data_IF_420620479032
#
_entry.id   IF_420620479032
#
_cell.length_a   1.000
_cell.length_b   1.000
_cell.length_c   1.000
_cell.angle_alpha   90.00
_cell.angle_beta   90.00
_cell.angle_gamma   90.00
#
_symmetry.space_group_name_H-M   'P 1'
#
loop_
_entity.id
_entity.type
_entity.pdbx_description
1 polymer ?
#
# COMPACT_ATOMS: atom_id res chain seq x y z
N UNK A 1 15.91 -19.17 -50.81
CA UNK A 1 15.07 -18.67 -49.31
C UNK A 1 14.50 -19.78 -48.90
N UNK A 2 14.73 -20.58 -47.80
CA UNK A 2 13.81 -21.95 -47.04
C UNK A 2 12.61 -21.68 -47.10
N UNK A 3 12.09 -22.75 -47.69
CA UNK A 3 10.70 -22.89 -48.01
C UNK A 3 9.94 -23.92 -46.75
N UNK A 4 10.80 -23.20 -45.47
CA UNK A 4 9.73 -23.85 -44.45
C UNK A 4 9.96 -23.06 -43.09
N UNK A 5 10.46 -21.82 -43.42
CA UNK A 5 9.64 -20.71 -42.01
C UNK A 5 8.33 -20.64 -41.52
N UNK A 6 8.30 -21.34 -40.50
CA UNK A 6 6.71 -20.61 -40.21
C UNK A 6 6.52 -19.42 -39.78
N UNK A 7 5.09 -19.37 -40.26
CA UNK A 7 4.62 -17.60 -40.22
C UNK A 7 5.19 -16.75 -39.28
N UNK A 8 5.05 -15.91 -39.28
CA UNK A 8 5.22 -14.68 -37.83
C UNK A 8 4.28 -15.11 -36.88
N UNK A 9 3.14 -15.17 -37.15
CA UNK A 9 1.61 -15.62 -36.44
C UNK A 9 2.11 -17.08 -35.28
N UNK A 10 2.54 -17.89 -35.76
CA UNK A 10 2.77 -19.35 -35.79
C UNK A 10 3.76 -19.31 -34.76
N UNK A 11 4.74 -18.25 -34.78
CA UNK A 11 6.33 -18.23 -34.13
C UNK A 11 5.75 -17.23 -32.85
N UNK A 12 5.05 -16.25 -32.90
CA UNK A 12 4.23 -15.32 -31.85
C UNK A 12 3.35 -16.06 -30.69
N UNK A 13 2.81 -17.12 -31.29
CA UNK A 13 1.93 -18.41 -31.07
C UNK A 13 3.19 -19.00 -29.71
N UNK A 14 3.55 -19.84 -30.44
CA UNK A 14 4.44 -20.63 -29.97
C UNK A 14 5.71 -19.83 -28.56
N UNK A 15 6.19 -18.96 -29.20
CA UNK A 15 6.66 -18.19 -27.84
C UNK A 15 5.70 -17.73 -26.83
N UNK A 16 4.33 -17.21 -26.99
CA UNK A 16 3.10 -17.02 -26.07
C UNK A 16 2.96 -18.24 -25.51
N UNK A 17 2.95 -19.53 -25.64
CA UNK A 17 2.38 -20.76 -25.38
C UNK A 17 3.77 -21.31 -24.20
N UNK A 18 5.33 -20.69 -24.63
CA UNK A 18 6.27 -21.10 -23.96
C UNK A 18 6.58 -20.52 -22.95
N UNK A 19 5.99 -19.06 -22.77
CA UNK A 19 6.19 -17.90 -21.42
C UNK A 19 5.52 -18.31 -20.48
N UNK A 20 3.76 -19.29 -21.17
CA UNK A 20 2.70 -19.21 -20.37
C UNK A 20 3.13 -20.22 -19.55
N UNK A 21 3.67 -21.52 -20.40
CA UNK A 21 4.33 -22.77 -19.59
C UNK A 21 5.54 -22.60 -18.36
N UNK A 22 5.92 -21.40 -18.48
CA UNK A 22 7.55 -21.35 -17.73
C UNK A 22 6.95 -20.23 -17.01
N UNK A 23 5.96 -19.48 -16.75
CA UNK A 23 5.32 -19.06 -16.15
C UNK A 23 4.34 -19.54 -14.67
N UNK A 24 3.73 -20.71 -15.09
CA UNK A 24 2.87 -21.85 -15.17
C UNK A 24 3.63 -22.74 -14.01
N UNK A 25 5.02 -23.38 -14.42
CA UNK A 25 6.12 -23.56 -13.90
C UNK A 25 6.51 -23.31 -12.84
N UNK A 26 6.98 -21.79 -12.81
CA UNK A 26 7.53 -20.93 -11.68
C UNK A 26 6.66 -20.65 -10.55
N UNK A 27 5.45 -20.12 -11.00
CA UNK A 27 4.27 -19.86 -10.02
C UNK A 27 4.01 -21.77 -9.26
N UNK A 28 3.88 -22.39 -9.82
CA UNK A 28 3.71 -23.94 -9.22
C UNK A 28 4.94 -23.93 -8.12
N UNK A 29 5.79 -23.56 -8.57
CA UNK A 29 7.28 -24.22 -7.51
C UNK A 29 7.25 -23.12 -6.44
N UNK A 30 6.94 -21.84 -6.59
CA UNK A 30 6.43 -21.18 -5.91
C UNK A 30 5.76 -21.29 -4.90
N UNK A 31 4.60 -21.72 -4.97
CA UNK A 31 3.15 -21.98 -4.70
C UNK A 31 3.55 -23.18 -3.58
N UNK A 32 4.51 -24.29 -3.90
CA UNK A 32 4.79 -25.83 -3.15
C UNK A 32 5.79 -24.86 -2.49
N UNK A 33 6.75 -24.54 -2.24
CA UNK A 33 7.52 -23.75 -1.54
C UNK A 33 6.95 -23.05 -0.42
N UNK A 34 5.70 -22.36 -1.04
CA UNK A 34 4.95 -21.55 0.21
C UNK A 34 4.97 -22.05 0.98
N UNK A 35 3.66 -23.44 0.56
CA UNK A 35 3.01 -24.35 1.24
C UNK A 35 3.63 -25.24 1.92
N UNK A 36 5.05 -25.45 1.72
CA UNK A 36 5.85 -25.96 2.52
C UNK A 36 6.09 -25.19 3.91
N UNK A 37 6.24 -23.87 3.50
CA UNK A 37 6.74 -22.84 4.97
C UNK A 37 5.30 -22.68 5.69
N UNK A 38 4.19 -22.52 5.38
CA UNK A 38 2.59 -22.66 5.72
C UNK A 38 2.22 -23.83 6.82
N UNK A 39 2.95 -25.13 5.71
CA UNK A 39 2.45 -26.10 6.97
C UNK A 39 3.95 -26.25 7.81
N UNK A 40 4.55 -25.87 7.97
CA UNK A 40 5.94 -26.22 9.02
C UNK A 40 5.52 -25.77 10.33
N UNK A 41 5.36 -27.07 11.71
CA UNK A 41 4.97 -26.42 13.01
C UNK A 41 5.75 -25.94 13.30
N UNK A 42 7.00 -26.15 13.06
CA UNK A 42 8.65 -25.45 13.53
C UNK A 42 8.88 -24.03 13.61
N UNK A 43 8.15 -23.59 12.54
CA UNK A 43 8.07 -22.30 12.45
C UNK A 43 7.00 -21.57 13.45
N UNK A 44 7.40 -20.19 14.32
CA UNK A 44 5.80 -19.31 14.26
C UNK A 44 5.96 -18.21 13.50
N UNK A 45 4.97 -17.08 13.26
CA UNK A 45 4.02 -16.86 12.08
C UNK A 45 5.05 -15.77 11.77
N UNK A 46 5.77 -15.33 12.49
CA UNK A 46 6.95 -13.94 12.15
C UNK A 46 7.83 -14.70 11.25
N UNK A 47 8.93 -15.89 11.46
CA UNK A 47 9.83 -16.64 10.89
C UNK A 47 9.08 -17.19 9.31
N UNK A 48 7.85 -17.75 9.47
CA UNK A 48 6.78 -18.07 8.04
C UNK A 48 6.91 -16.92 7.38
N UNK A 49 6.55 -15.90 8.05
CA UNK A 49 6.10 -14.15 7.34
C UNK A 49 8.06 -13.71 6.54
N UNK A 50 9.16 -13.92 7.27
CA UNK A 50 10.19 -14.37 6.85
C UNK A 50 10.54 -14.87 5.22
N UNK A 51 10.27 -15.98 5.81
CA UNK A 51 10.42 -17.17 4.52
C UNK A 51 9.18 -16.88 3.04
N UNK A 52 8.27 -16.43 3.36
CA UNK A 52 7.35 -16.17 2.31
C UNK A 52 7.85 -14.87 1.78
N UNK A 53 8.48 -13.65 2.37
CA UNK A 53 8.85 -12.38 1.72
C UNK A 53 10.50 -12.96 0.85
N UNK A 54 11.41 -13.98 1.16
CA UNK A 54 11.98 -14.38 0.14
C UNK A 54 11.28 -14.98 -1.26
N UNK A 55 10.58 -16.31 -0.64
CA UNK A 55 10.02 -17.01 -1.56
C UNK A 55 9.27 -16.09 -2.49
N UNK A 56 8.65 -15.27 -2.53
CA UNK A 56 7.11 -14.27 -3.07
C UNK A 56 8.22 -13.09 -3.64
N UNK A 57 9.41 -12.53 -3.15
CA UNK A 57 10.51 -11.38 -3.32
C UNK A 57 9.50 -10.08 -2.87
N UNK A 58 9.08 -10.24 -1.78
CA UNK A 58 8.12 -9.10 -1.14
C UNK A 58 9.31 -7.78 -1.09
N UNK A 59 8.28 -6.47 -0.67
CA UNK A 59 8.92 -5.35 -0.50
C UNK A 59 9.72 -6.04 1.27
N UNK A 60 10.85 -5.83 1.57
CA UNK A 60 11.31 -6.00 2.68
C UNK A 60 13.12 -5.68 2.90
N UNK A 61 13.05 -4.72 3.67
CA UNK A 61 14.66 -4.58 4.09
C UNK A 61 14.85 -4.87 5.74
N UNK A 62 15.92 -4.24 6.06
CA UNK A 62 16.25 -5.10 7.61
C UNK A 62 15.87 -4.26 8.44
N UNK A 63 15.25 -4.92 9.37
CA UNK A 63 14.08 -5.41 10.56
C UNK A 63 15.16 -5.27 11.67
N UNK A 64 16.17 -5.37 12.20
CA UNK A 64 17.14 -5.38 13.02
C UNK A 64 16.83 -4.29 13.97
N UNK A 65 17.17 -2.98 13.63
CA UNK A 65 16.46 -2.09 14.77
C UNK A 65 14.83 -1.59 15.16
N UNK A 66 14.22 -2.12 14.00
CA UNK A 66 12.49 -1.80 14.46
C UNK A 66 12.32 -3.02 15.27
N UNK A 67 12.89 -4.23 14.79
CA UNK A 67 12.81 -5.56 15.66
C UNK A 67 13.24 -4.88 17.75
N UNK A 68 14.48 -4.47 17.45
CA UNK A 68 15.02 -4.23 19.10
C UNK A 68 14.26 -3.40 19.45
N UNK A 69 13.67 -2.26 18.82
CA UNK A 69 12.44 -1.21 19.28
C UNK A 69 11.44 -1.95 20.48
N UNK A 70 10.30 -2.88 18.98
CA UNK A 70 9.67 -3.88 18.94
C UNK A 70 9.90 -4.67 20.58
N UNK A 71 10.91 -5.60 20.60
CA UNK A 71 11.38 -6.21 21.79
C UNK A 71 11.87 -5.24 23.04
N UNK A 72 11.55 -4.06 23.04
CA UNK A 72 11.89 -3.16 24.36
C UNK A 72 13.37 -2.89 24.62
N UNK A 73 13.99 -3.70 23.75
CA UNK A 73 15.85 -3.76 23.97
C UNK A 73 16.01 -2.38 23.85
N UNK A 74 15.64 -1.21 22.80
CA UNK A 74 16.37 0.18 22.53
C UNK A 74 14.56 0.98 23.13
N UNK A 75 15.08 2.35 23.32
CA UNK A 75 14.08 3.11 23.52
C UNK A 75 13.84 3.95 22.31
N UNK A 76 12.73 4.04 22.11
CA UNK A 76 12.12 4.92 21.09
C UNK A 76 12.52 5.65 20.55
N UNK A 77 13.43 6.75 20.92
CA UNK A 77 14.19 8.34 20.68
C UNK A 77 15.72 7.58 20.39
N UNK A 78 15.97 6.52 20.58
CA UNK A 78 17.11 5.47 20.24
C UNK A 78 17.02 5.30 19.11
N UNK A 79 15.96 4.40 19.09
CA UNK A 79 15.18 3.58 17.65
C UNK A 79 15.38 4.39 16.34
N UNK A 80 14.97 5.39 16.69
CA UNK A 80 14.46 7.02 15.98
C UNK A 80 15.95 7.70 15.52
N UNK A 81 16.44 7.59 16.36
CA UNK A 81 18.07 8.14 16.10
C UNK A 81 18.69 7.44 15.32
N UNK A 82 18.47 6.12 15.71
CA UNK A 82 19.72 4.99 14.70
C UNK A 82 19.10 5.35 13.28
N UNK A 83 17.65 5.49 13.10
CA UNK A 83 16.97 4.94 11.68
C UNK A 83 17.42 6.53 10.66
N UNK A 84 16.46 7.57 11.54
CA UNK A 84 16.90 8.68 10.93
C UNK A 84 18.52 9.64 10.70
N UNK A 85 19.37 9.01 11.46
CA UNK A 85 20.60 10.00 11.35
C UNK A 85 21.37 9.35 9.75
N UNK A 86 21.16 8.34 9.33
CA UNK A 86 22.12 8.32 7.79
C UNK A 86 21.16 8.87 6.86
N UNK A 87 19.80 8.88 6.92
CA UNK A 87 18.86 9.74 5.81
C UNK A 87 18.96 11.38 5.87
N UNK A 88 18.95 11.89 7.43
CA UNK A 88 19.17 12.84 7.91
C UNK A 88 20.80 13.59 7.35
N UNK A 89 21.79 12.90 7.14
CA UNK A 89 23.57 13.02 6.94
C UNK A 89 22.87 12.93 5.41
N UNK A 90 22.27 12.14 4.57
CA UNK A 90 22.61 12.12 3.44
C UNK A 90 21.50 13.14 2.33
N UNK A 91 20.44 13.45 2.95
CA UNK A 91 19.64 14.34 2.79
C UNK A 91 20.53 15.87 2.84
N UNK A 92 21.25 16.26 3.91
CA UNK A 92 21.16 17.30 4.20
C UNK A 92 22.81 17.69 3.46
N UNK A 93 23.21 16.46 2.57
CA UNK A 93 24.28 17.08 2.14
C UNK A 93 24.70 16.44 0.46
N UNK A 94 22.83 16.54 -0.38
CA UNK A 94 22.91 15.87 -1.58
C UNK A 94 23.34 14.83 -1.70
N UNK A 95 23.28 13.59 -0.77
CA UNK A 95 23.89 12.70 -1.11
C UNK A 95 25.49 12.62 -1.17
N UNK A 96 26.37 13.35 -0.20
CA UNK A 96 27.54 13.10 -0.59
C UNK A 96 27.92 14.28 -2.00
N UNK A 97 27.14 15.00 -2.23
CA UNK A 97 26.82 16.07 -3.21
C UNK A 97 26.90 15.41 -4.58
N UNK A 98 26.77 13.90 -4.83
CA UNK A 98 26.39 12.90 -6.21
C UNK A 98 25.41 13.82 -6.48
N UNK A 99 24.27 14.18 -5.74
CA UNK A 99 22.97 14.04 -6.45
C UNK A 99 22.75 15.70 -7.34
N UNK A 100 24.04 16.23 -7.01
CA UNK A 100 24.43 17.80 -7.71
C UNK A 100 24.81 17.68 -9.07
N UNK A 101 25.17 16.56 -8.82
CA UNK A 101 25.79 16.09 -10.42
C UNK A 101 24.68 15.16 -11.28
N UNK A 102 24.36 14.53 -10.68
CA UNK A 102 22.58 13.93 -11.12
C UNK A 102 21.75 14.93 -11.49
N UNK A 103 21.26 15.60 -10.34
CA UNK A 103 20.19 16.66 -11.56
C UNK A 103 20.79 17.43 -12.36
N UNK A 104 22.02 17.97 -12.30
CA UNK A 104 22.30 18.64 -12.86
C UNK A 104 22.75 17.91 -14.34
N UNK A 105 23.22 16.63 -14.80
CA UNK A 105 22.89 15.78 -16.10
C UNK A 105 21.22 15.73 -16.72
N UNK A 106 20.57 15.68 -15.63
CA UNK A 106 18.98 15.87 -15.54
C UNK A 106 18.83 17.00 -16.85
N UNK A 107 19.32 18.48 -15.87
CA UNK A 107 19.00 19.76 -16.46
C UNK A 107 19.37 20.14 -17.68
N UNK A 108 21.08 19.53 -17.79
CA UNK A 108 21.55 19.87 -19.36
C UNK A 108 20.78 19.34 -20.38
N UNK A 109 20.11 17.75 -20.53
CA UNK A 109 19.91 17.44 -21.41
C UNK A 109 18.26 18.33 -21.40
N UNK A 110 17.59 18.68 -20.25
CA UNK A 110 16.19 18.96 -20.33
C UNK A 110 16.55 20.78 -21.02
N UNK A 111 17.67 21.47 -20.89
CA UNK A 111 17.88 22.62 -21.26
C UNK A 111 17.70 22.61 -22.74
N UNK A 112 17.73 22.15 -23.44
CA UNK A 112 17.94 22.09 -24.60
C UNK A 112 16.15 21.79 -25.39
N UNK A 113 15.53 21.84 -24.90
CA UNK A 113 13.67 21.70 -25.64
C UNK A 113 13.24 22.96 -24.84
N UNK A 114 13.94 23.99 -24.47
CA UNK A 114 13.77 25.46 -24.16
C UNK A 114 14.29 26.35 -24.66
N UNK A 115 13.73 27.48 -25.02
CA UNK A 115 14.58 28.71 -24.80
C UNK A 115 15.42 29.00 -23.93
N UNK A 116 16.41 29.81 -24.36
CA UNK A 116 17.35 29.98 -23.33
C UNK A 116 17.15 30.80 -22.39
N UNK A 117 15.89 32.00 -22.38
CA UNK A 117 15.60 32.56 -20.81
C UNK A 117 14.45 31.71 -20.22
N UNK A 118 13.62 30.19 -20.83
CA UNK A 118 13.01 29.39 -20.26
C UNK A 118 13.84 28.39 -19.50
N UNK A 119 15.14 28.21 -20.13
CA UNK A 119 15.80 27.00 -19.63
C UNK A 119 16.47 27.92 -18.67
N UNK A 120 16.62 28.88 -18.48
CA UNK A 120 17.62 29.38 -17.33
C UNK A 120 16.45 29.75 -16.01
N UNK A 121 15.24 29.70 -16.47
CA UNK A 121 14.18 30.47 -15.57
C UNK A 121 13.45 28.86 -15.10
N UNK A 122 13.82 27.62 -15.61
CA UNK A 122 13.32 26.43 -15.21
C UNK A 122 14.24 25.40 -14.76
N UNK A 123 15.98 25.81 -15.03
CA UNK A 123 17.04 24.98 -14.60
C UNK A 123 18.05 25.64 -14.05
N UNK A 124 17.93 26.93 -13.97
CA UNK A 124 19.04 27.79 -13.28
C UNK A 124 20.23 27.43 -14.62
N UNK A 125 21.27 28.53 -14.28
CA UNK A 125 22.81 28.33 -15.05
C UNK A 125 23.31 26.91 -14.40
N UNK A 126 23.80 26.70 -16.31
CA UNK A 126 24.30 25.71 -16.50
C UNK A 126 25.54 25.28 -15.55
N UNK A 127 26.26 24.32 -14.56
CA UNK A 127 26.99 23.99 -13.54
C UNK A 127 27.92 23.43 -14.13
N UNK A 128 29.26 23.06 -13.45
CA UNK A 128 30.14 22.15 -13.41
C UNK A 128 30.30 21.09 -12.03
N UNK A 129 29.40 20.46 -11.47
CA UNK A 129 29.36 19.55 -10.67
C UNK A 129 30.84 18.13 -10.63
N UNK A 130 31.12 17.66 -9.82
CA UNK A 130 32.49 16.82 -10.23
C UNK A 130 31.87 14.93 -10.06
N UNK A 131 32.24 14.25 -10.96
CA UNK A 131 31.34 13.09 -11.43
C UNK A 131 31.73 12.42 -10.10
N UNK A 132 30.82 11.79 -9.85
CA UNK A 132 31.03 10.98 -8.31
C UNK A 132 31.75 9.53 -8.63
N UNK A 133 33.07 9.07 -7.81
CA UNK A 133 34.17 8.12 -8.37
C UNK A 133 33.31 6.53 -8.18
N UNK A 134 31.98 6.57 -7.47
CA UNK A 134 31.31 5.41 -7.43
C UNK A 134 29.67 5.87 -7.75
N UNK A 135 29.48 6.08 -9.30
CA UNK A 135 27.92 6.69 -9.41
C UNK A 135 26.68 5.63 -9.59
N UNK A 136 27.10 4.04 -9.56
CA UNK A 136 26.50 2.80 -9.36
C UNK A 136 25.61 2.59 -7.84
N UNK A 137 26.65 2.91 -6.79
CA UNK A 137 26.19 2.47 -5.57
C UNK A 137 25.23 3.61 -4.92
N UNK A 138 24.15 2.87 -5.10
CA UNK A 138 22.79 3.92 -4.31
C UNK A 138 22.22 3.33 -2.97
N UNK A 139 22.91 2.41 -2.27
CA UNK A 139 22.90 2.01 -1.22
C UNK A 139 22.69 2.89 0.21
N UNK A 140 23.58 4.38 -0.08
CA UNK A 140 23.71 4.96 1.11
C UNK A 140 22.87 6.96 0.44
N UNK A 141 22.32 6.48 -0.82
CA UNK A 141 21.64 7.65 -0.81
C UNK A 141 19.89 7.91 0.25
N UNK A 142 20.08 9.12 0.37
CA UNK A 142 18.75 9.01 0.83
C UNK A 142 17.20 8.78 0.78
N UNK A 143 16.83 8.38 -0.89
CA UNK A 143 15.82 7.78 -1.40
C UNK A 143 16.11 6.60 -1.29
N UNK A 144 16.78 5.78 -1.51
CA UNK A 144 17.28 4.37 -0.71
C UNK A 144 17.12 3.98 0.65
N UNK A 145 17.88 5.13 1.28
CA UNK A 145 17.78 4.97 2.70
C UNK A 145 15.93 4.86 3.23
N UNK A 146 15.09 5.92 2.63
CA UNK A 146 14.31 6.33 3.09
C UNK A 146 13.10 5.16 2.57
N UNK A 147 13.40 4.29 1.33
CA UNK A 147 12.54 3.08 1.02
C UNK A 147 13.10 2.02 2.06
N UNK A 148 14.29 1.77 2.45
CA UNK A 148 14.31 0.82 3.25
C UNK A 148 14.07 1.01 4.47
N UNK A 149 14.28 2.06 5.06
CA UNK A 149 13.12 2.57 6.54
C UNK A 149 11.71 2.05 6.63
N UNK A 150 11.21 2.60 5.09
CA UNK A 150 9.55 2.54 5.17
C UNK A 150 9.22 0.98 4.82
N UNK A 151 10.18 0.15 4.03
CA UNK A 151 9.77 -1.63 3.90
C UNK A 151 10.07 -1.86 5.15
N UNK A 152 11.01 -1.92 6.18
CA UNK A 152 11.45 -2.21 7.70
C UNK A 152 9.90 -1.99 8.25
N UNK A 153 9.97 -1.11 8.27
CA UNK A 153 8.23 -0.95 9.40
C UNK A 153 7.25 -1.33 8.51
N UNK A 154 6.91 -1.66 7.48
CA UNK A 154 6.28 -1.80 6.60
C UNK A 154 5.65 -3.75 6.95
N UNK A 155 7.07 -4.44 6.22
CA UNK A 155 7.59 -5.52 6.66
C UNK A 155 7.31 -5.77 8.09
N UNK A 156 7.77 -5.30 9.29
CA UNK A 156 7.38 -6.07 10.54
C UNK A 156 5.92 -5.44 11.26
N UNK A 157 5.35 -4.70 10.39
CA UNK A 157 3.69 -4.77 10.69
C UNK A 157 2.94 -6.22 10.26
N UNK A 158 3.70 -6.39 9.04
CA UNK A 158 3.28 -7.83 8.75
C UNK A 158 3.02 -8.99 9.21
N UNK A 159 4.18 -8.69 10.45
CA UNK A 159 4.46 -10.03 11.47
C UNK A 159 3.82 -9.43 12.84
N UNK A 160 3.02 -8.59 13.12
CA UNK A 160 2.40 -8.50 14.10
C UNK A 160 0.80 -8.88 13.57
N UNK A 161 0.19 -9.75 14.71
CA UNK A 161 -1.23 -9.82 14.43
C UNK A 161 -2.19 -9.00 14.70
N UNK A 162 -2.95 -8.31 13.54
CA UNK A 162 -3.65 -7.33 14.20
C UNK A 162 -4.98 -7.52 15.54
N UNK A 163 -4.71 -8.84 16.20
CA UNK A 163 -5.34 -8.93 17.26
C UNK A 163 -4.67 -8.55 18.48
N UNK A 164 -3.56 -8.39 18.12
CA UNK A 164 -2.20 -7.52 19.25
C UNK A 164 -2.30 -5.73 19.32
N UNK A 165 -3.07 -5.50 19.41
CA UNK A 165 -3.80 -3.79 19.64
C UNK A 165 -2.06 -3.12 20.10
N UNK A 166 -1.71 -3.67 21.34
CA UNK A 166 -0.79 -2.87 21.51
C UNK A 166 0.28 -3.21 21.30
N UNK A 167 0.77 -4.02 20.08
CA UNK A 167 2.17 -4.30 19.60
C UNK A 167 2.55 -3.41 18.44
N UNK A 168 0.63 -3.40 17.53
CA UNK A 168 0.49 -2.58 16.73
C UNK A 168 0.46 -1.22 16.91
N UNK A 169 0.05 -0.66 18.17
CA UNK A 169 0.05 0.70 18.55
C UNK A 169 1.42 1.25 18.91
N UNK A 170 2.08 -0.02 19.58
CA UNK A 170 3.93 0.41 19.60
C UNK A 170 4.72 0.83 18.49
N UNK A 171 4.00 0.06 17.25
CA UNK A 171 4.50 0.72 15.99
C UNK A 171 4.40 1.44 15.36
N UNK A 172 2.61 2.24 15.40
CA UNK A 172 2.69 3.46 15.12
C UNK A 172 3.19 4.44 15.65
N UNK A 173 3.62 4.37 17.32
CA UNK A 173 4.20 5.23 17.82
C UNK A 173 5.24 5.69 17.22
N UNK A 174 6.18 4.65 16.74
CA UNK A 174 7.80 4.60 16.29
C UNK A 174 7.43 5.43 14.89
N UNK A 175 6.34 5.75 14.46
CA UNK A 175 6.26 6.45 13.29
C UNK A 175 6.30 7.24 13.43
N UNK A 176 5.14 7.91 14.35
CA UNK A 176 4.82 9.06 15.38
C UNK A 176 6.09 9.48 15.64
N UNK A 177 6.88 9.31 16.31
CA UNK A 177 8.28 9.91 16.29
C UNK A 177 9.07 9.98 15.63
N UNK A 178 9.20 9.10 14.66
CA UNK A 178 10.02 9.31 13.19
C UNK A 178 9.46 11.13 12.88
N UNK A 179 7.88 11.39 12.78
CA UNK A 179 7.12 12.51 12.72
C UNK A 179 7.48 13.66 12.45
N UNK A 180 7.91 13.22 14.34
CA UNK A 180 7.83 14.48 15.38
C UNK A 180 9.21 14.77 15.27
N UNK A 181 9.95 14.54 14.24
CA UNK A 181 12.00 15.09 14.23
C UNK A 181 11.29 16.05 13.38
N UNK A 182 12.60 16.90 14.18
CA UNK A 182 12.80 18.17 13.14
C UNK A 182 13.29 17.70 11.73
N UNK A 183 13.07 18.48 10.76
CA UNK A 183 13.31 18.29 9.30
C UNK A 183 14.69 18.30 8.84
N UNK A 184 15.97 17.59 8.98
CA UNK A 184 17.55 17.88 8.30
C UNK A 184 17.06 19.36 7.53
N UNK A 185 18.62 19.87 7.67
CA UNK A 185 18.66 21.42 7.02
C UNK A 185 18.72 20.41 5.56
N UNK A 186 18.24 22.08 4.91
CA UNK A 186 18.43 22.08 3.03
C UNK A 186 19.59 21.74 2.66
N UNK A 187 20.62 21.04 2.15
CA UNK A 187 21.60 21.47 1.38
C UNK A 187 22.61 22.53 0.34
N UNK A 188 23.61 22.93 1.07
CA UNK A 188 23.89 24.08 0.95
C UNK A 188 24.95 23.93 -0.55
N UNK A 189 24.49 24.47 -1.66
CA UNK A 189 23.94 25.49 -1.86
C UNK A 189 22.27 24.25 -2.40
N UNK A 190 21.20 24.82 -2.15
CA UNK A 190 20.08 24.32 -2.86
C UNK A 190 19.87 24.73 -3.82
N UNK A 191 20.64 24.01 -5.07
CA UNK A 191 20.17 24.30 -6.74
C UNK A 191 18.40 24.26 -7.02
N UNK A 192 18.37 24.88 -8.42
CA UNK A 192 17.40 24.72 -8.92
C UNK A 192 16.83 23.35 -9.21
N UNK A 193 17.90 22.54 -10.52
CA UNK A 193 17.94 21.14 -10.11
C UNK A 193 17.45 20.02 -9.68
N UNK A 194 18.16 20.58 -7.97
CA UNK A 194 18.04 19.60 -6.99
C UNK A 194 16.96 19.81 -6.44
N UNK A 195 16.28 21.43 -6.23
CA UNK A 195 15.35 21.34 -5.82
C UNK A 195 13.80 20.85 -6.38
N UNK A 196 13.70 20.20 -7.80
CA UNK A 196 12.83 19.26 -8.48
C UNK A 196 13.21 17.88 -8.38
N UNK A 197 13.94 17.74 -7.51
CA UNK A 197 14.26 16.10 -7.27
C UNK A 197 13.15 15.87 -6.22
N UNK A 198 12.42 14.72 -6.31
CA UNK A 198 11.56 14.55 -5.59
C UNK A 198 11.74 14.02 -3.89
N UNK A 199 12.95 13.94 -3.16
CA UNK A 199 13.18 13.76 -2.38
C UNK A 199 13.39 15.51 -1.60
N UNK A 200 13.75 16.32 -2.66
CA UNK A 200 14.21 16.93 -1.78
C UNK A 200 13.14 18.55 -1.92
N UNK A 201 12.21 18.10 -2.89
CA UNK A 201 11.14 19.38 -3.61
C UNK A 201 9.84 19.76 -2.63
N UNK A 202 10.02 18.89 -1.54
CA UNK A 202 8.96 19.50 -0.34
C UNK A 202 9.39 20.25 0.61
N UNK A 203 11.07 20.25 0.68
CA UNK A 203 12.09 20.94 1.42
C UNK A 203 11.80 20.25 2.94
N UNK A 204 11.10 18.89 3.05
CA UNK A 204 10.81 18.09 4.38
C UNK A 204 10.88 17.01 4.04
N UNK A 205 11.17 16.11 5.28
CA UNK A 205 11.60 14.35 5.19
C UNK A 205 10.39 13.72 6.04
N UNK A 206 10.81 14.48 6.87
CA UNK A 206 10.16 13.79 8.81
C UNK A 206 8.50 14.14 9.01
N UNK A 207 8.47 15.21 8.75
CA UNK A 207 6.98 16.41 8.98
C UNK A 207 5.92 15.30 7.85
N UNK A 208 5.98 15.22 6.56
CA UNK A 208 5.69 14.70 5.40
C UNK A 208 5.61 13.45 5.33
N UNK A 209 6.71 12.37 6.09
CA UNK A 209 7.14 11.25 6.10
C UNK A 209 7.00 10.79 4.23
N UNK A 210 8.36 11.51 4.03
CA UNK A 210 8.51 11.74 2.61
C UNK A 210 8.26 9.57 1.85
N UNK A 211 8.07 9.57 0.77
CA UNK A 211 8.16 8.42 0.31
C UNK A 211 7.00 6.97 0.88
N UNK A 212 7.02 7.48 1.94
CA UNK A 212 5.80 6.45 3.18
C UNK A 212 4.44 5.99 2.03
N UNK A 213 3.93 6.83 1.36
CA UNK A 213 2.68 7.16 0.64
C UNK A 213 2.93 5.70 -0.34
N UNK A 214 4.23 6.12 -1.30
CA UNK A 214 4.58 5.46 -2.26
C UNK A 214 5.19 3.79 -1.88
N UNK A 215 5.91 3.78 -0.56
CA UNK A 215 6.21 2.64 -0.06
C UNK A 215 4.78 1.57 0.42
N UNK A 216 3.93 2.21 0.42
CA UNK A 216 2.09 1.57 0.78
C UNK A 216 2.05 1.31 -0.81
N UNK A 217 2.10 2.28 -1.68
CA UNK A 217 1.28 1.31 -2.93
C UNK A 217 2.28 0.23 -3.59
N UNK A 218 3.49 0.37 -3.40
CA UNK A 218 4.29 -0.56 -3.94
C UNK A 218 4.58 -1.69 -2.79
N UNK A 219 4.54 -1.98 -1.49
CA UNK A 219 3.98 -3.14 -0.97
C UNK A 219 2.58 -3.62 -0.95
N UNK A 220 1.64 -2.96 -1.69
CA UNK A 220 0.17 -3.59 -2.24
C UNK A 220 1.06 -4.72 -2.96
N UNK A 221 1.99 -4.99 -3.69
CA UNK A 221 1.81 -5.72 -4.37
C UNK A 221 2.25 -7.10 -3.88
N UNK A 222 2.28 -6.83 -2.95
CA UNK A 222 2.91 -8.55 -1.83
C UNK A 222 1.35 -8.76 -1.78
N UNK A 223 0.29 -7.94 -1.55
CA UNK A 223 -1.06 -9.19 -1.54
C UNK A 223 -1.59 -10.25 -2.42
N UNK A 224 -2.68 -10.84 -1.41
CA UNK A 224 -3.25 -11.41 -2.15
C UNK A 224 -3.29 -11.85 -3.43
N UNK A 225 -3.03 -12.81 -4.45
CA UNK A 225 -3.86 -13.11 -5.87
C UNK A 225 -2.62 -11.93 -6.65
N UNK A 226 -1.65 -11.22 -6.20
CA UNK A 226 -0.61 -10.01 -6.77
C UNK A 226 0.76 -10.79 -6.45
N UNK A 227 1.35 -10.29 -5.57
CA UNK A 227 2.61 -10.98 -5.43
C UNK A 227 2.53 -12.05 -4.46
N UNK A 228 1.54 -12.36 -3.46
CA UNK A 228 1.08 -13.08 -2.59
C UNK A 228 0.58 -14.36 -3.29
N UNK A 229 0.45 -15.30 -2.64
CA UNK A 229 -0.51 -16.51 -2.98
C UNK A 229 -1.70 -16.71 -1.87
N UNK A 230 -2.30 -17.03 -1.41
CA UNK A 230 -3.22 -17.47 -0.69
C UNK A 230 -3.08 -18.24 0.39
N UNK A 231 -2.17 -18.95 1.24
CA UNK A 231 -1.67 -19.84 2.27
C UNK A 231 -1.82 -19.03 3.17
N UNK A 232 -2.60 -19.68 4.66
CA UNK A 232 -3.26 -18.48 5.46
C UNK A 232 -1.78 -17.84 6.05
N UNK A 233 -0.69 -17.66 5.88
CA UNK A 233 0.18 -16.97 7.03
C UNK A 233 0.14 -15.51 5.86
N UNK A 234 0.25 -15.97 4.45
CA UNK A 234 -0.07 -14.77 3.09
C UNK A 234 -1.57 -13.69 3.46
N UNK A 235 -2.47 -14.16 3.91
CA UNK A 235 -3.70 -13.93 4.30
C UNK A 235 -3.46 -12.95 5.39
N UNK A 236 -2.95 -13.76 6.36
CA UNK A 236 -2.68 -12.73 8.06
C UNK A 236 -1.96 -11.68 7.65
N UNK A 237 -0.70 -11.93 7.13
CA UNK A 237 0.36 -10.64 6.51
C UNK A 237 -0.24 -9.55 5.96
N UNK A 238 -1.16 -9.77 4.67
CA UNK A 238 -1.93 -8.68 4.84
C UNK A 238 -3.18 -8.05 5.39
N UNK A 239 -3.77 -8.70 6.34
CA UNK A 239 -4.29 -8.01 6.89
C UNK A 239 -3.77 -7.35 8.08
N UNK A 240 -2.58 -8.13 8.36
CA UNK A 240 -2.33 -7.49 10.24
C UNK A 240 -1.42 -5.84 9.17
N UNK A 241 -1.07 -5.62 7.99
CA UNK A 241 -1.07 -5.08 7.24
C UNK A 241 -2.32 -4.00 7.33
N UNK A 242 -3.00 -4.35 6.96
CA UNK A 242 -4.35 -3.77 6.94
C UNK A 242 -4.64 -2.81 8.02
N UNK A 243 -4.84 -3.56 8.97
CA UNK A 243 -4.55 -3.06 10.73
C UNK A 243 -3.84 -1.74 10.51
N UNK A 244 -2.72 -2.28 10.52
CA UNK A 244 -1.80 -0.77 11.15
C UNK A 244 -1.95 0.08 9.90
N UNK A 245 -2.11 0.43 8.52
CA UNK A 245 -2.58 1.02 8.15
C UNK A 245 -4.20 1.88 8.85
N UNK A 246 -4.67 1.49 9.03
CA UNK A 246 -6.15 1.91 9.67
C UNK A 246 -5.80 2.44 10.58
N UNK A 247 -4.65 1.97 11.62
CA UNK A 247 -4.38 2.50 12.85
C UNK A 247 -3.29 3.99 12.09
N UNK A 248 -2.51 3.65 11.73
CA UNK A 248 -1.80 5.42 11.67
C UNK A 248 -2.68 6.44 11.04
N UNK A 249 -3.59 6.24 10.49
CA UNK A 249 -4.67 7.36 9.61
C UNK A 249 -5.99 7.46 10.80
N UNK A 250 -6.30 6.79 11.53
CA UNK A 250 -6.97 7.12 12.70
C UNK A 250 -6.45 7.70 14.12
N UNK A 251 -5.12 7.56 14.18
CA UNK A 251 -3.96 8.36 14.79
C UNK A 251 -3.82 9.31 14.20
N UNK A 252 -3.74 10.07 13.51
CA UNK A 252 -3.50 11.13 12.63
C UNK A 252 -2.31 10.90 11.84
N UNK A 253 -1.33 10.28 11.82
CA UNK A 253 -0.15 10.23 11.97
C UNK A 253 -0.13 10.32 10.04
N UNK A 254 -0.28 9.12 9.71
CA UNK A 254 -0.51 9.31 8.02
C UNK A 254 -1.91 8.70 7.42
N UNK A 255 -2.01 10.00 6.53
CA UNK A 255 -3.88 9.46 5.57
C UNK A 255 -3.61 9.10 4.77
N UNK A 256 -4.07 7.71 5.19
CA UNK A 256 -4.13 6.40 4.03
C UNK A 256 -5.04 5.81 4.23
N UNK A 257 -6.33 6.69 3.80
CA UNK A 257 -7.97 6.14 3.51
C UNK A 257 -8.08 5.29 2.56
N UNK A 258 -7.36 6.36 1.36
CA UNK A 258 -8.19 5.30 0.35
C UNK A 258 -7.18 3.63 0.21
N UNK A 259 -6.57 3.36 1.17
CA UNK A 259 -6.74 2.03 0.91
C UNK A 259 -8.24 1.05 1.05
N UNK A 260 -8.13 2.19 2.83
CA UNK A 260 -9.39 1.76 3.21
C UNK A 260 -10.54 1.66 2.16
N UNK A 261 -10.70 2.57 1.65
CA UNK A 261 -11.51 2.46 0.13
C UNK A 261 -11.44 1.44 -0.46
N UNK A 262 -10.32 1.22 -1.28
CA UNK A 262 -10.22 0.21 -1.99
C UNK A 262 -10.68 -1.22 -0.94
N UNK A 263 -10.10 -1.70 -0.08
CA UNK A 263 -10.51 -2.25 0.91
C UNK A 263 -12.35 -2.77 0.64
N UNK A 264 -12.98 -1.77 1.22
CA UNK A 264 -14.43 -1.51 1.17
C UNK A 264 -15.06 -1.71 0.06
N UNK A 265 -14.46 -1.25 -0.83
CA UNK A 265 -15.02 -1.80 -2.57
C UNK A 265 -15.35 -3.03 -2.84
N UNK A 266 -13.38 -3.69 -2.36
CA UNK A 266 -12.86 -5.35 -3.09
C UNK A 266 -14.39 -6.15 -2.24
N UNK A 267 -14.79 -5.80 -0.99
CA UNK A 267 -15.25 -6.90 -0.12
C UNK A 267 -16.62 -6.46 -0.31
N UNK A 268 -17.27 -5.39 -0.40
CA UNK A 268 -18.49 -4.95 -0.54
C UNK A 268 -19.27 -5.22 -1.98
N UNK A 269 -18.65 -4.53 -2.74
CA UNK A 269 -19.14 -4.22 -4.45
C UNK A 269 -18.55 -4.84 -5.38
N UNK A 270 -17.63 -5.73 -5.02
CA UNK A 270 -16.97 -6.65 -6.04
C UNK A 270 -17.58 -8.11 -6.44
N UNK A 271 -17.66 -8.82 -7.36
CA UNK A 271 -17.23 -10.58 -6.77
C UNK A 271 -15.86 -10.96 -6.11
N UNK A 272 -15.57 -11.66 -5.50
CA UNK A 272 -14.52 -12.20 -4.71
C UNK A 272 -13.73 -13.12 -6.43
N UNK A 273 -12.32 -12.47 -6.21
CA UNK A 273 -11.52 -12.65 -7.55
C UNK A 273 -10.21 -13.03 -6.96
N UNK A 274 -9.54 -13.89 -7.47
CA UNK A 274 -8.19 -14.22 -7.04
C UNK A 274 -7.00 -13.36 -8.24
N UNK A 275 -7.78 -12.46 -8.35
CA UNK A 275 -6.48 -11.74 -9.30
C UNK A 275 -5.80 -12.21 -10.51
N UNK A 276 -4.63 -11.82 -10.46
CA UNK A 276 -4.03 -11.96 -10.83
C UNK A 276 -2.72 -13.45 -11.54
N UNK A 277 -2.82 -14.12 -10.32
CA UNK A 277 -2.17 -15.77 -9.57
C UNK A 277 -3.84 -16.46 -10.11
N UNK A 278 -3.38 -17.44 -10.64
CA UNK A 278 -4.83 -18.26 -11.10
C UNK A 278 -4.61 -19.55 -11.45
N UNK A 279 -3.36 -20.10 -10.62
CA UNK A 279 -3.00 -21.24 -10.37
C UNK A 279 -3.33 -22.06 -8.80
N UNK A 280 -4.42 -22.62 -9.29
CA UNK A 280 -5.17 -23.00 -8.28
C UNK A 280 -5.98 -22.06 -7.20
N UNK A 281 -6.42 -21.26 -7.63
CA UNK A 281 -7.16 -20.34 -6.72
C UNK A 281 -7.88 -20.54 -5.83
N UNK A 282 -8.28 -20.33 -4.84
CA UNK A 282 -8.81 -20.82 -3.48
C UNK A 282 -10.27 -20.11 -3.96
N UNK A 283 -10.89 -21.21 -3.21
CA UNK A 283 -13.31 -21.34 -3.33
C UNK A 283 -13.63 -19.79 -2.84
N UNK A 284 -14.27 -19.27 -3.96
CA UNK A 284 -14.70 -17.78 -3.71
C UNK A 284 -15.20 -17.19 -2.23
N UNK A 285 -15.72 -18.43 -1.25
CA UNK A 285 -15.96 -17.75 0.14
C UNK A 285 -14.27 -17.24 0.96
N UNK A 286 -13.41 -18.22 0.89
CA UNK A 286 -12.18 -17.76 1.00
C UNK A 286 -11.44 -16.46 1.17
N UNK A 287 -11.88 -16.15 -0.03
CA UNK A 287 -11.46 -14.94 -1.11
C UNK A 287 -12.38 -13.98 -0.54
N UNK A 288 -13.63 -14.19 -0.58
CA UNK A 288 -14.49 -13.25 0.83
C UNK A 288 -14.06 -13.03 1.63
N UNK A 289 -13.81 -13.88 2.70
CA UNK A 289 -13.49 -14.13 4.06
C UNK A 289 -12.27 -12.92 4.40
N UNK A 290 -11.19 -13.28 3.77
CA UNK A 290 -9.87 -12.08 3.28
C UNK A 290 -10.36 -10.78 3.56
N UNK A 291 -11.47 -10.69 2.16
CA UNK A 291 -11.66 -9.35 2.10
C UNK A 291 -12.60 -8.54 2.64
N UNK A 292 -13.55 -9.85 3.33
CA UNK A 292 -14.42 -9.13 4.30
C UNK A 292 -13.53 -8.58 5.72
N UNK A 293 -12.80 -9.62 6.41
CA UNK A 293 -11.49 -9.34 7.17
C UNK A 293 -10.39 -7.79 6.90
N UNK A 294 -10.36 -7.28 6.02
CA UNK A 294 -9.59 -6.19 5.63
C UNK A 294 -10.36 -4.60 5.98
N UNK A 295 -11.60 -5.20 4.75
CA UNK A 295 -12.52 -4.06 5.30
C UNK A 295 -13.09 -3.64 6.70
N UNK A 296 -13.21 -4.75 7.29
CA UNK A 296 -14.16 -4.74 8.36
C UNK A 296 -13.03 -4.15 9.56
N UNK A 297 -11.47 -4.53 9.32
CA UNK A 297 -10.62 -3.62 10.24
C UNK A 297 -10.48 -2.42 9.88
N UNK A 298 -10.33 -1.64 8.69
CA UNK A 298 -10.40 -0.47 8.21
C UNK A 298 -11.89 0.06 8.76
N UNK A 299 -12.82 -0.48 8.90
CA UNK A 299 -14.07 0.05 9.26
C UNK A 299 -14.01 0.41 10.68
N UNK A 300 -14.30 -0.23 11.45
CA UNK A 300 -14.11 -0.64 12.83
C UNK A 300 -12.85 0.82 13.57
N UNK A 301 -11.57 0.72 12.89
CA UNK A 301 -10.35 1.72 13.47
C UNK A 301 -10.42 3.00 12.96
N UNK A 302 -10.63 2.69 11.34
CA UNK A 302 -10.21 4.26 10.60
C UNK A 302 -11.94 4.38 9.72
N UNK A 303 -12.86 4.14 10.29
CA UNK A 303 -14.06 4.31 9.10
C UNK A 303 -14.62 5.83 9.26
N UNK A 304 -14.56 6.45 10.07
CA UNK A 304 -14.72 7.88 10.17
C UNK A 304 -14.09 8.31 8.84
N UNK A 305 -12.51 8.43 8.82
CA UNK A 305 -11.74 8.61 7.57
C UNK A 305 -12.03 8.16 6.52
N UNK A 306 -12.17 6.45 6.39
CA UNK A 306 -12.58 5.80 5.21
C UNK A 306 -13.92 6.63 4.34
N UNK A 307 -14.93 7.20 5.30
CA UNK A 307 -15.75 7.12 5.11
C UNK A 307 -16.35 8.70 4.90
N UNK A 308 -15.51 9.31 5.41
CA UNK A 308 -15.85 11.25 5.41
C UNK A 308 -15.84 12.06 3.94
N UNK A 309 -15.35 11.31 2.91
CA UNK A 309 -15.71 11.93 1.63
C UNK A 309 -16.90 11.61 1.12
N UNK A 310 -17.60 10.99 1.46
CA UNK A 310 -19.02 10.58 1.27
C UNK A 310 -20.09 11.98 2.07
N UNK A 311 -20.92 12.67 0.84
CA UNK A 311 -22.10 13.85 1.49
C UNK A 311 -22.34 12.88 2.53
N UNK A 312 -22.60 14.06 3.99
CA UNK A 312 -23.44 13.28 5.06
C UNK A 312 -25.05 13.80 4.63
N UNK A 313 -25.74 13.73 3.46
CA UNK A 313 -26.89 13.52 3.25
C UNK A 313 -27.40 12.13 3.06
N UNK A 314 -28.35 12.32 4.10
CA UNK A 314 -29.10 10.98 4.42
C UNK A 314 -30.70 11.63 3.32
N UNK A 315 -30.80 10.91 2.01
CA UNK A 315 -32.27 11.00 1.46
C UNK A 315 -33.00 9.41 1.76
N UNK A 316 -33.95 9.64 2.51
CA UNK A 316 -34.82 8.10 2.22
C UNK A 316 -35.15 7.58 1.14
N UNK A 317 -35.13 8.09 -0.14
CA UNK A 317 -35.14 7.64 -1.22
C UNK A 317 -34.29 6.66 -1.51
N UNK A 318 -32.84 7.24 -1.30
CA UNK A 318 -31.39 6.50 -1.72
C UNK A 318 -31.55 5.17 -0.45
N UNK A 319 -31.74 5.30 0.22
CA UNK A 319 -31.96 4.11 0.84
C UNK A 319 -32.92 2.80 0.74
N UNK A 320 -33.90 3.44 0.43
CA UNK A 320 -35.04 2.10 -0.47
C UNK A 320 -34.24 1.65 -1.50
N UNK A 321 -33.20 2.38 -1.98
CA UNK A 321 -32.74 1.70 -3.11
C UNK A 321 -31.68 0.38 -2.49
N UNK A 322 -31.13 0.78 -1.93
CA UNK A 322 -30.30 0.08 -0.94
C UNK A 322 -30.83 -1.60 -1.03
N UNK A 323 -31.83 -1.69 -0.28
CA UNK A 323 -32.69 -2.79 -0.27
C UNK A 323 -32.77 -3.62 -2.26
N UNK A 324 -33.08 -3.36 -2.46
CA UNK A 324 -32.97 -3.57 -4.27
C UNK A 324 -31.71 -3.85 -4.94
N UNK A 325 -30.67 -3.51 -4.32
CA UNK A 325 -29.11 -3.59 -5.31
C UNK A 325 -28.32 -4.75 -4.18
N UNK A 326 -28.56 -4.65 -2.76
CA UNK A 326 -27.72 -5.31 -1.62
C UNK A 326 -26.92 -6.60 -2.34
N UNK A 327 -27.95 -7.68 -2.85
CA UNK A 327 -26.83 -8.86 -3.74
C UNK A 327 -26.24 -8.60 -5.05
N UNK A 328 -26.39 -7.23 -5.33
CA UNK A 328 -25.08 -6.43 -6.68
C UNK A 328 -24.11 -6.37 -6.38
N UNK A 329 -23.27 -6.80 -7.25
CA UNK A 329 -22.06 -6.69 -6.99
C UNK A 329 -21.06 -6.17 -8.63
N UNK A 330 -20.01 -5.65 -8.61
CA UNK A 330 -19.67 -5.40 -10.37
C UNK A 330 -20.30 -4.38 -10.72
N UNK A 331 -20.16 -4.25 -12.11
CA UNK A 331 -21.15 -3.44 -12.69
C UNK A 331 -22.70 -3.41 -12.32
N UNK A 332 -23.40 -4.63 -11.91
CA UNK A 332 -24.48 -4.64 -11.73
C UNK A 332 -24.85 -3.54 -10.95
N UNK A 333 -23.89 -2.97 -9.99
CA UNK A 333 -24.37 -1.95 -8.44
C UNK A 333 -24.26 -0.28 -9.74
N UNK A 334 -25.26 0.67 -9.72
CA UNK A 334 -25.95 1.72 -9.87
C UNK A 334 -24.58 2.49 -10.27
N UNK A 335 -23.90 2.44 -9.26
CA UNK A 335 -22.44 3.70 -9.03
C UNK A 335 -21.55 3.16 -10.24
N UNK A 336 -21.31 1.88 -10.45
CA UNK A 336 -20.59 1.05 -11.50
C UNK A 336 -20.51 1.35 -12.78
N UNK A 337 -21.89 1.74 -12.92
CA UNK A 337 -22.37 1.87 -14.44
C UNK A 337 -22.40 3.65 -14.81
N UNK A 338 -20.81 3.21 -15.99
CA UNK A 338 -21.05 4.20 -17.20
C UNK A 338 -20.41 5.68 -16.14
N UNK A 339 -19.29 5.67 -16.18
CA UNK A 339 -18.87 7.17 -15.71
C UNK A 339 -19.72 8.21 -16.76
N UNK A 340 -20.00 7.85 -18.06
CA UNK A 340 -20.57 9.18 -19.03
C UNK A 340 -22.02 9.11 -18.89
N UNK A 341 -22.82 8.59 -18.59
CA UNK A 341 -24.23 8.07 -18.58
C UNK A 341 -25.01 9.04 -17.49
N UNK A 342 -24.73 8.80 -16.12
CA UNK A 342 -25.59 8.92 -15.23
C UNK A 342 -24.61 10.31 -14.76
N UNK A 343 -25.25 11.44 -14.72
CA UNK A 343 -24.62 13.01 -13.56
C UNK A 343 -25.08 12.84 -12.25
N UNK A 344 -25.50 11.96 -11.47
CA UNK A 344 -26.09 11.76 -10.53
C UNK A 344 -24.90 10.85 -8.74
N UNK A 345 -23.53 11.37 -9.33
CA UNK A 345 -22.89 10.86 -8.42
C UNK A 345 -23.16 10.81 -6.80
N UNK A 346 -23.90 12.13 -6.66
CA UNK A 346 -24.22 12.65 -5.60
C UNK A 346 -24.91 11.86 -4.82
N UNK A 347 -25.91 11.41 -5.52
CA UNK A 347 -27.04 10.33 -4.78
C UNK A 347 -27.11 9.06 -4.76
N UNK A 348 -25.55 8.78 -5.05
CA UNK A 348 -25.20 7.22 -4.70
C UNK A 348 -24.49 7.16 -4.02
N UNK A 349 -23.48 8.20 -3.98
CA UNK A 349 -22.65 8.69 -2.45
C UNK A 349 -22.71 8.53 -1.20
N UNK A 350 -24.15 9.16 -1.01
CA UNK A 350 -25.05 8.99 0.24
C UNK A 350 -25.48 7.85 0.44
N UNK A 351 -25.91 7.00 -0.57
CA UNK A 351 -26.60 5.29 -0.72
C UNK A 351 -25.31 4.56 -0.40
N UNK A 352 -23.67 4.66 -0.46
CA UNK A 352 -23.16 4.00 -0.30
C UNK A 352 -22.94 3.42 1.11
N UNK A 353 -22.73 4.43 2.04
CA UNK A 353 -22.53 4.58 3.60
C UNK A 353 -23.36 3.14 4.15
N UNK A 354 -24.97 3.36 3.78
CA UNK A 354 -25.96 2.44 3.98
C UNK A 354 -25.70 1.21 3.58
N UNK A 355 -25.44 1.09 1.80
CA UNK A 355 -25.27 -0.57 1.51
C UNK A 355 -24.28 -0.87 2.18
N UNK A 356 -23.25 -0.42 2.55
CA UNK A 356 -21.79 -1.28 3.21
C UNK A 356 -22.12 -1.14 4.34
N UNK A 357 -23.19 -0.88 5.43
CA UNK A 357 -23.83 -1.23 6.22
C UNK A 357 -24.39 -2.26 6.35
N UNK A 358 -25.40 -2.55 5.40
CA UNK A 358 -26.02 -3.88 5.73
C UNK A 358 -25.27 -4.90 4.69
N UNK A 359 -24.47 -4.16 3.88
CA UNK A 359 -23.85 -5.52 3.78
C UNK A 359 -22.90 -6.39 4.32
N UNK A 360 -22.16 -5.27 5.15
CA UNK A 360 -21.63 -6.33 6.72
C UNK A 360 -22.33 -6.90 7.06
N UNK A 361 -23.70 -6.11 7.57
CA UNK A 361 -24.56 -7.38 7.91
C UNK A 361 -25.46 -8.08 7.59
N UNK A 362 -25.10 -8.21 6.45
CA UNK A 362 -25.32 -9.68 5.49
C UNK A 362 -24.15 -10.56 5.64
N UNK A 363 -23.26 -10.20 5.25
CA UNK A 363 -21.98 -11.07 5.37
C UNK A 363 -21.71 -11.46 7.02
N UNK A 364 -22.38 -10.57 7.87
CA UNK A 364 -22.33 -11.43 9.17
C UNK A 364 -22.80 -12.70 9.58
N UNK A 365 -23.80 -12.63 8.00
CA UNK A 365 -25.04 -14.15 8.76
C UNK A 365 -24.87 -14.78 7.56
N UNK A 366 -23.67 -14.99 6.94
CA UNK A 366 -23.38 -15.44 6.22
C UNK A 366 -22.51 -16.94 6.55
N UNK A 367 -23.55 -17.63 6.26
CA UNK A 367 -23.06 -19.08 6.85
C UNK A 367 -22.03 -19.92 5.65
N UNK A 368 -21.62 -19.26 4.90
CA UNK A 368 -20.09 -19.83 4.16
C UNK A 368 -18.95 -19.28 4.61
N UNK A 369 -18.90 -18.25 5.48
CA UNK A 369 -18.23 -17.48 5.81
C UNK A 369 -17.81 -18.23 7.55
N UNK A 370 -16.28 -18.25 8.08
CA UNK A 370 -15.83 -18.62 9.17
C UNK A 370 -16.11 -17.87 10.20
N UNK A 371 -16.65 -18.19 11.66
CA UNK A 371 -17.23 -17.18 12.79
C UNK A 371 -16.82 -16.39 12.72
N UNK A 372 -15.44 -16.08 12.75
CA UNK A 372 -14.44 -15.31 13.25
C UNK A 372 -14.80 -13.85 11.89
N UNK A 373 -14.80 -14.52 10.72
CA UNK A 373 -15.23 -12.74 9.90
C UNK A 373 -16.83 -12.77 9.85
N UNK A 374 -17.33 -13.46 10.67
CA UNK A 374 -19.26 -13.28 10.44
C UNK A 374 -18.82 -12.27 11.71
N UNK A 375 -19.01 -12.43 12.80
CA UNK A 375 -18.03 -11.38 13.96
C UNK A 375 -17.89 -10.57 13.69
N UNK A 376 -16.41 -10.00 12.95
CA UNK A 376 -15.78 -8.89 12.39
C UNK A 376 -16.57 -8.12 11.58
N UNK A 377 -17.55 -9.13 10.60
CA UNK A 377 -18.40 -8.35 9.60
C UNK A 377 -19.88 -7.62 11.01
N UNK A 378 -20.12 -7.93 11.81
CA UNK A 378 -21.22 -7.43 12.73
C UNK A 378 -20.77 -6.42 13.88
N UNK A 379 -19.39 -6.49 13.80
CA UNK A 379 -18.94 -5.20 14.29
C UNK A 379 -18.77 -4.16 13.50
N UNK A 380 -18.32 -4.11 12.08
CA UNK A 380 -17.86 -3.38 11.05
C UNK A 380 -19.17 -2.37 10.96
N UNK A 381 -20.63 -3.63 10.75
CA UNK A 381 -21.69 -3.28 10.63
C UNK A 381 -22.17 -2.30 11.63
N UNK A 382 -21.94 -2.65 13.25
CA UNK A 382 -22.31 -1.64 14.11
C UNK A 382 -21.58 -0.40 13.93
N UNK A 383 -19.96 -0.13 13.81
CA UNK A 383 -19.28 0.85 13.34
C UNK A 383 -20.15 1.80 12.38
N UNK A 384 -20.45 1.22 11.45
CA UNK A 384 -21.00 2.54 10.46
C UNK A 384 -22.12 2.71 10.56
N UNK A 385 -22.89 2.07 11.94
CA UNK A 385 -24.27 2.41 12.40
C UNK A 385 -23.96 3.99 12.88
N UNK A 386 -22.90 3.83 13.48
CA UNK A 386 -22.51 5.38 14.10
C UNK A 386 -22.10 6.41 12.64
N UNK A 387 -21.48 5.88 11.88
CA UNK A 387 -20.75 6.89 10.71
C UNK A 387 -21.98 7.49 9.76
N UNK A 388 -23.00 6.51 9.64
CA UNK A 388 -24.72 6.90 9.37
C UNK A 388 -25.22 7.76 9.77
N UNK A 389 -25.19 7.40 11.15
CA UNK A 389 -25.95 8.01 11.82
C UNK A 389 -25.60 9.77 11.92
N UNK A 390 -23.97 10.16 11.98
CA UNK A 390 -23.43 11.38 12.19
C UNK A 390 -24.01 12.61 11.42
N UNK A 391 -24.86 13.78 11.56
CA UNK A 391 -24.72 14.50 11.12
C UNK A 391 -23.53 15.68 11.22
N UNK A 392 -23.39 16.36 10.01
CA UNK A 392 -22.46 17.19 10.04
C UNK A 392 -22.29 18.27 11.05
N UNK A 393 -21.46 18.28 12.17
CA UNK A 393 -21.20 19.23 12.76
C UNK A 393 -20.57 20.59 11.77
N UNK A 394 -21.41 21.85 11.88
CA UNK A 394 -21.49 22.58 11.17
C UNK A 394 -19.80 23.22 11.75
N UNK A 395 -18.83 23.32 10.68
CA UNK A 395 -17.62 23.98 11.45
C UNK A 395 -17.46 25.46 10.51
#
# INVERSE_FOLDING_TARGET
>A
MPKNRPSKEKRDQAKTEERRARRIEKETRENDRAKAVADDNTLDFAAKIEHLAQIRNWFCADTTVVDQYMASEISAAEAVNILAKPIDEAYSTANASTEYFRQERVARVQRKYHSPEKALELWGPEEDWPEPENERDHSGNAEMLLWNLWYSILHTAKKIPFTNEARQEKLVDLVRALKGRPNPPEPVPMTIPLKRDWVWQLGTVWSDLIILGASIAEVRNDSCGCGAGWSWPEQQAEQNLNAFYARLTASGVANIHVQGEICAVDALEKAPTPWYRRISPPPDHEILSHYVTCAALWTIIAGKDVYARYPHTRDERDIEVVDRILELRDNKLPWNRSRKRYKGRARWETARREFARRRFEAESHNEELSLEVRELAGRAAKAMKDIVSQKQEEK
#
